data_IF_682515051148
#
_entry.id   IF_682515051148
#
_cell.length_a   1.000
_cell.length_b   1.000
_cell.length_c   1.000
_cell.angle_alpha   90.00
_cell.angle_beta   90.00
_cell.angle_gamma   90.00
#
_symmetry.space_group_name_H-M   'P 1'
#
loop_
_entity.id
_entity.type
_entity.pdbx_description
1 polymer ?
#
# COMPACT_ATOMS: atom_id res chain seq x y z
N UNK A 1 1.99 17.66 9.71
CA UNK A 1 3.08 16.86 10.16
C UNK A 1 2.53 15.47 9.52
N UNK A 2 3.27 14.87 8.10
CA UNK A 2 2.75 13.56 7.35
C UNK A 2 3.22 12.80 8.95
N UNK A 3 2.11 11.10 8.77
CA UNK A 3 2.17 10.55 10.21
C UNK A 3 2.98 9.59 9.43
N UNK A 4 4.29 9.05 10.65
CA UNK A 4 5.13 8.38 10.44
C UNK A 4 4.44 6.98 9.93
N UNK A 5 4.42 6.15 8.84
CA UNK A 5 4.15 5.41 8.14
C UNK A 5 4.77 4.20 8.26
N UNK A 6 4.45 3.31 9.67
CA UNK A 6 5.46 2.26 9.86
C UNK A 6 6.09 1.40 8.30
N UNK A 7 7.36 0.89 8.69
CA UNK A 7 7.94 0.09 7.55
C UNK A 7 8.35 -1.26 8.43
N UNK A 8 7.87 -2.33 7.46
CA UNK A 8 8.06 -3.86 7.53
C UNK A 8 9.06 -4.23 7.07
N UNK A 9 10.00 -5.42 7.57
CA UNK A 9 10.96 -5.89 7.01
C UNK A 9 10.51 -7.33 6.39
N UNK A 10 10.40 -7.70 5.31
CA UNK A 10 10.01 -8.80 4.73
C UNK A 10 11.51 -9.80 4.50
N UNK A 11 11.70 -10.83 4.84
CA UNK A 11 12.99 -12.09 4.80
C UNK A 11 12.51 -12.87 3.56
N UNK A 12 13.14 -12.86 2.59
CA UNK A 12 13.18 -13.53 0.92
C UNK A 12 14.08 -14.39 1.16
N UNK A 13 14.22 -15.34 -0.20
CA UNK A 13 15.54 -16.26 -0.04
C UNK A 13 16.12 -15.74 -0.45
N UNK A 14 16.49 -14.25 -1.17
CA UNK A 14 17.20 -13.08 -1.38
C UNK A 14 17.78 -12.11 -0.96
N UNK A 15 17.40 -12.37 0.24
CA UNK A 15 17.26 -11.23 1.02
C UNK A 15 16.49 -10.24 1.71
N UNK A 16 16.51 -9.28 2.63
CA UNK A 16 15.61 -8.34 3.21
C UNK A 16 14.96 -6.97 2.62
N UNK A 17 13.68 -6.99 2.30
CA UNK A 17 13.25 -6.06 1.67
C UNK A 17 12.38 -5.01 2.41
N UNK A 18 12.57 -4.01 2.41
CA UNK A 18 11.42 -2.95 3.52
C UNK A 18 10.62 -2.63 2.99
N UNK A 19 9.08 -2.66 3.01
CA UNK A 19 8.07 -2.07 2.60
C UNK A 19 7.23 -0.97 3.72
N UNK A 20 6.64 -0.30 3.32
CA UNK A 20 5.44 0.21 4.31
C UNK A 20 4.96 -0.96 4.29
N UNK A 21 3.93 -0.13 5.29
CA UNK A 21 2.73 -1.13 5.77
C UNK A 21 1.79 -1.31 5.03
N UNK A 22 1.88 -0.43 4.08
CA UNK A 22 0.13 0.01 3.21
C UNK A 22 0.65 -0.92 2.17
N UNK A 23 2.18 -0.41 1.35
CA UNK A 23 2.53 -1.65 0.20
C UNK A 23 2.70 -2.97 0.67
N UNK A 24 2.77 -3.70 1.76
CA UNK A 24 2.69 -4.61 2.23
C UNK A 24 1.56 -5.60 2.47
N UNK A 25 -0.06 -4.80 2.90
CA UNK A 25 -0.83 -5.41 2.50
C UNK A 25 -1.63 -5.05 1.34
N UNK A 26 -1.30 -4.46 0.27
CA UNK A 26 -1.89 -4.33 -1.18
C UNK A 26 -1.17 -5.18 -2.05
N UNK A 27 -0.24 -5.95 -1.44
CA UNK A 27 0.30 -7.29 -2.04
C UNK A 27 -0.51 -8.29 -1.63
N UNK A 28 -1.07 -8.31 -0.64
CA UNK A 28 -2.03 -9.29 -0.03
C UNK A 28 -3.37 -8.75 -0.48
N UNK A 29 -3.78 -7.92 -1.45
CA UNK A 29 -4.55 -7.76 -2.27
C UNK A 29 -5.64 -6.93 -0.77
N UNK A 30 -5.19 -5.89 -0.19
CA UNK A 30 -5.77 -4.97 1.05
C UNK A 30 -5.91 -3.53 0.37
N UNK A 31 -6.59 -3.23 -0.05
CA UNK A 31 -6.61 -1.60 -0.06
C UNK A 31 -7.66 -0.99 0.91
N UNK A 32 -7.13 -0.14 1.58
CA UNK A 32 -7.39 0.71 2.50
C UNK A 32 -8.16 2.09 2.00
N UNK A 33 -8.92 2.70 2.60
CA UNK A 33 -9.54 4.04 1.64
C UNK A 33 -10.12 4.58 3.16
N UNK A 34 -9.35 5.16 4.36
CA UNK A 34 -9.35 5.81 5.04
C UNK A 34 -9.49 7.61 5.30
N UNK A 35 -9.49 7.66 4.03
CA UNK A 35 -10.30 9.54 4.06
C UNK A 35 -11.40 9.68 2.88
N UNK A 36 -11.99 11.02 3.05
CA UNK A 36 -12.65 11.01 2.04
C UNK A 36 -12.43 11.22 1.02
N UNK A 37 -13.41 11.10 0.22
CA UNK A 37 -13.09 10.85 -1.83
C UNK A 37 -13.45 11.89 -2.38
N UNK A 38 -12.26 12.02 -2.83
CA UNK A 38 -11.79 13.27 -3.72
C UNK A 38 -11.02 12.48 -5.13
N UNK A 39 -11.49 13.55 -6.10
CA UNK A 39 -10.97 12.52 -7.52
C UNK A 39 -9.82 12.07 -7.37
N UNK A 40 -8.70 12.66 -6.55
CA UNK A 40 -7.47 11.89 -6.61
C UNK A 40 -7.80 10.59 -5.71
N UNK A 41 -8.25 10.45 -4.54
CA UNK A 41 -8.06 9.53 -3.84
C UNK A 41 -8.92 8.49 -4.93
N UNK A 42 -9.93 8.91 -5.44
CA UNK A 42 -10.59 7.92 -6.85
C UNK A 42 -9.73 7.26 -7.52
N UNK A 43 -8.53 7.86 -8.29
CA UNK A 43 -7.85 7.60 -9.10
C UNK A 43 -6.51 6.88 -8.60
N UNK A 44 -6.03 7.04 -7.26
CA UNK A 44 -5.18 6.20 -6.68
C UNK A 44 -5.69 4.83 -6.53
N UNK A 45 -7.24 4.67 -6.07
CA UNK A 45 -7.94 3.47 -5.66
C UNK A 45 -8.36 2.57 -7.09
N UNK A 46 -8.69 3.04 -7.57
CA UNK A 46 -8.50 2.50 -9.17
C UNK A 46 -7.35 2.18 -9.84
N UNK A 47 -6.12 2.54 -9.59
CA UNK A 47 -5.13 2.30 -9.97
C UNK A 47 -3.94 1.17 -9.57
N UNK A 48 -4.64 1.09 -7.99
CA UNK A 48 -4.54 -0.23 -7.34
C UNK A 48 -5.32 -1.17 -7.49
N UNK A 49 -6.53 -1.23 -7.82
CA UNK A 49 -7.41 -2.27 -8.73
C UNK A 49 -6.72 -2.94 -9.60
N UNK A 50 -5.81 -2.37 -10.57
CA UNK A 50 -5.40 -2.76 -11.89
C UNK A 50 -4.35 -3.11 -11.56
N UNK A 51 -3.56 -3.13 -10.51
CA UNK A 51 -2.33 -3.32 -10.10
C UNK A 51 -2.63 -4.78 -9.67
N UNK A 52 -3.95 -5.11 -9.59
CA UNK A 52 -3.72 -6.21 -8.73
C UNK A 52 -4.63 -7.15 -8.87
N UNK A 53 -4.96 -7.51 -10.56
CA UNK A 53 -5.18 -8.14 -11.96
C UNK A 53 -3.83 -8.56 -12.01
#
# INVERSE_FOLDING_TARGET
>A
MSPLVPMVVEQTARGERAFDIYSRLLNERIIFLGTEISEDIANLVVAQLIHLE
#
